data_IF_536531602244
#
_entry.id   IF_536531602244
#
_cell.length_a   1.000
_cell.length_b   1.000
_cell.length_c   1.000
_cell.angle_alpha   90.00
_cell.angle_beta   90.00
_cell.angle_gamma   90.00
#
_symmetry.space_group_name_H-M   'P 1'
#
loop_
_entity.id
_entity.type
_entity.pdbx_description
1 polymer ?
#
# COMPACT_ATOMS: atom_id res chain seq x y z
N UNK A 1 14.23 15.85 18.20
CA UNK A 1 12.29 15.52 19.14
C UNK A 1 12.41 16.51 20.03
N UNK A 2 11.25 17.54 20.28
CA UNK A 2 10.82 18.33 20.95
C UNK A 2 9.28 17.80 21.86
N UNK A 3 8.70 17.12 21.63
CA UNK A 3 7.64 16.37 22.26
C UNK A 3 8.00 14.99 22.23
N UNK A 4 7.23 14.20 23.00
CA UNK A 4 7.08 12.82 23.66
C UNK A 4 6.22 12.42 23.77
N UNK A 5 5.24 11.74 23.00
CA UNK A 5 3.87 11.00 23.42
C UNK A 5 4.70 9.61 23.85
N UNK A 6 4.76 8.82 25.71
CA UNK A 6 5.19 7.39 25.46
C UNK A 6 3.83 6.77 26.73
N UNK A 7 3.71 5.60 25.83
CA UNK A 7 3.12 4.72 27.06
C UNK A 7 3.85 4.01 27.94
N UNK A 8 3.54 3.98 29.03
CA UNK A 8 4.85 3.46 30.14
C UNK A 8 4.10 2.15 30.08
N UNK A 9 5.38 1.03 29.26
CA UNK A 9 4.65 -0.46 29.18
C UNK A 9 4.51 -0.85 30.68
N UNK A 10 4.44 -0.31 31.68
CA UNK A 10 4.40 -1.10 33.22
C UNK A 10 3.04 -0.41 33.37
N UNK A 11 2.12 0.30 33.23
CA UNK A 11 0.67 0.73 33.67
C UNK A 11 -0.03 0.13 33.17
N UNK A 12 -0.17 -1.69 32.38
CA UNK A 12 -1.21 -2.18 32.61
C UNK A 12 -0.63 -3.49 33.27
N UNK A 13 -1.31 -3.91 34.64
CA UNK A 13 -1.47 -5.21 35.26
C UNK A 13 -2.11 -6.00 34.23
N UNK A 14 -1.59 -6.80 33.17
CA UNK A 14 -2.10 -7.80 32.24
C UNK A 14 -1.58 -7.32 30.70
N UNK A 15 -2.33 -8.35 30.11
CA UNK A 15 -1.98 -8.03 28.20
C UNK A 15 -2.95 -6.93 27.76
N UNK A 16 -3.87 -5.82 28.51
CA UNK A 16 -5.09 -5.53 28.34
C UNK A 16 -4.67 -4.03 27.53
N UNK A 17 -5.27 -3.58 25.98
CA UNK A 17 -4.72 -3.07 25.49
C UNK A 17 -5.50 -1.66 25.76
N UNK A 18 -5.16 -0.51 25.34
CA UNK A 18 -5.85 1.04 24.76
C UNK A 18 -6.96 0.97 23.63
N UNK A 19 -8.20 1.09 24.69
CA UNK A 19 -9.55 0.85 24.01
C UNK A 19 -9.68 2.87 23.21
N UNK A 20 -8.92 3.37 23.61
CA UNK A 20 -9.08 4.59 22.35
C UNK A 20 -7.53 5.28 22.53
N UNK A 21 -7.81 6.01 21.05
CA UNK A 21 -7.24 6.56 20.83
C UNK A 21 -6.56 8.17 21.20
N UNK A 22 -5.34 8.69 20.99
CA UNK A 22 -5.09 9.68 21.16
C UNK A 22 -5.67 11.38 20.90
N UNK A 23 -5.43 11.10 19.50
CA UNK A 23 -6.28 12.55 18.47
C UNK A 23 -7.19 12.13 17.88
N UNK A 24 -8.03 12.52 17.95
CA UNK A 24 -9.20 12.52 16.89
C UNK A 24 -9.74 14.52 16.18
N UNK A 25 -9.52 14.22 14.99
CA UNK A 25 -9.28 14.89 13.94
C UNK A 25 -10.76 14.75 13.61
N UNK A 26 -12.14 15.59 13.92
CA UNK A 26 -13.65 15.52 13.04
C UNK A 26 -13.95 17.58 12.64
N UNK A 27 -12.78 17.90 11.99
CA UNK A 27 -12.87 19.00 11.65
C UNK A 27 -11.72 20.03 11.98
N UNK A 28 -10.97 21.02 11.10
CA UNK A 28 -10.07 21.66 11.43
C UNK A 28 -8.45 21.30 11.38
N UNK A 29 -7.40 22.42 11.80
CA UNK A 29 -6.18 21.63 11.21
C UNK A 29 -5.25 21.37 12.56
N UNK A 30 -4.80 20.57 12.45
CA UNK A 30 -3.52 19.72 13.26
C UNK A 30 -2.63 19.92 12.71
N UNK A 31 -1.34 20.20 13.45
CA UNK A 31 -0.01 20.07 12.99
C UNK A 31 0.90 19.72 13.67
N UNK A 32 1.67 18.40 13.65
CA UNK A 32 2.61 17.58 14.83
C UNK A 32 4.07 18.09 14.13
N UNK A 33 5.08 18.52 14.93
CA UNK A 33 6.61 18.94 14.61
C UNK A 33 7.26 18.67 15.73
N UNK A 34 8.46 17.39 14.96
CA UNK A 34 9.30 16.84 16.39
C UNK A 34 8.69 16.22 17.39
N UNK A 35 7.99 15.25 16.95
CA UNK A 35 6.96 14.67 18.41
C UNK A 35 7.20 13.50 18.23
N UNK A 36 7.69 12.50 18.73
CA UNK A 36 7.48 10.89 19.06
C UNK A 36 6.46 10.53 19.83
N UNK A 37 6.28 9.75 18.97
CA UNK A 37 4.58 8.91 19.72
C UNK A 37 5.56 7.52 20.07
N UNK A 38 5.50 6.74 20.74
CA UNK A 38 6.50 5.38 21.05
C UNK A 38 5.54 4.50 22.03
N UNK A 39 5.68 3.19 21.98
CA UNK A 39 5.31 1.86 22.52
C UNK A 39 3.91 1.63 23.03
N UNK A 40 3.02 2.42 22.22
CA UNK A 40 1.43 2.02 22.23
C UNK A 40 1.01 0.64 22.32
N UNK A 41 0.14 -0.07 22.64
CA UNK A 41 -0.43 -1.26 22.32
C UNK A 41 -1.97 -0.72 22.13
N UNK A 42 -2.78 -0.83 21.52
CA UNK A 42 -3.97 -0.34 21.19
C UNK A 42 -4.92 -1.66 20.51
N UNK A 43 -6.42 -1.36 21.51
CA UNK A 43 -7.55 -2.38 21.02
C UNK A 43 -7.87 -2.22 19.62
N UNK A 44 -8.71 -3.00 18.51
CA UNK A 44 -9.18 -3.20 17.55
C UNK A 44 -9.33 -2.20 16.80
N UNK A 45 -10.03 -1.28 17.03
CA UNK A 45 -10.53 0.23 16.64
C UNK A 45 -9.67 1.43 16.68
N UNK A 46 -8.20 1.24 17.88
CA UNK A 46 -7.93 2.35 18.26
C UNK A 46 -6.65 2.58 17.38
N UNK A 47 -6.31 4.19 17.45
CA UNK A 47 -4.85 4.58 16.68
C UNK A 47 -4.44 5.42 17.30
N UNK A 48 -3.19 6.11 17.34
CA UNK A 48 -2.72 7.14 17.99
C UNK A 48 -3.52 8.56 17.23
N UNK A 49 -3.74 8.69 15.60
CA UNK A 49 -4.58 10.00 15.12
C UNK A 49 -6.10 9.16 14.56
N UNK A 50 -6.64 9.51 14.39
CA UNK A 50 -8.27 9.16 14.03
C UNK A 50 -8.51 10.27 13.41
N UNK A 51 -8.66 10.20 11.87
CA UNK A 51 -9.26 11.02 11.12
C UNK A 51 -10.72 10.94 10.68
N UNK A 52 -11.85 10.99 11.56
CA UNK A 52 -13.33 10.91 11.37
C UNK A 52 -14.00 11.80 10.94
N UNK A 53 -14.52 11.24 9.75
CA UNK A 53 -15.74 11.82 9.20
C UNK A 53 -16.82 10.76 8.56
N UNK A 54 -17.68 10.45 9.74
CA UNK A 54 -18.50 9.56 9.30
C UNK A 54 -19.63 10.29 8.96
N UNK A 55 -20.82 11.58 8.90
CA UNK A 55 -21.89 12.42 8.32
C UNK A 55 -21.61 13.30 7.38
N UNK A 56 -21.97 12.58 5.95
CA UNK A 56 -21.85 13.40 4.60
C UNK A 56 -22.83 14.11 4.79
N UNK A 57 -23.63 14.63 5.63
CA UNK A 57 -24.16 15.70 5.87
C UNK A 57 -23.23 17.50 6.52
N UNK A 58 -22.08 16.79 7.30
CA UNK A 58 -21.31 17.62 7.99
C UNK A 58 -19.89 17.71 7.02
N UNK A 59 -20.17 18.73 6.47
CA UNK A 59 -18.52 19.31 5.15
C UNK A 59 -17.24 19.62 6.47
N UNK A 60 -17.23 19.20 7.30
CA UNK A 60 -15.83 19.82 7.50
C UNK A 60 -14.47 19.78 6.82
N UNK A 61 -13.21 20.11 6.90
CA UNK A 61 -12.55 20.01 6.51
C UNK A 61 -11.39 19.63 7.51
N UNK A 62 -10.59 18.01 7.35
CA UNK A 62 -9.77 17.47 8.30
C UNK A 62 -8.01 17.85 7.35
N UNK A 63 -8.18 18.98 8.08
CA UNK A 63 -5.91 18.97 8.34
C UNK A 63 -5.22 18.27 8.98
N UNK A 64 -4.67 17.41 8.24
CA UNK A 64 -3.18 17.05 9.30
C UNK A 64 -2.06 17.25 8.47
N UNK A 65 -1.16 17.36 9.10
CA UNK A 65 0.31 17.88 8.83
C UNK A 65 1.21 17.32 9.65
N UNK A 66 2.04 16.24 9.28
CA UNK A 66 3.35 16.14 10.03
C UNK A 66 4.18 16.22 9.56
N UNK A 67 5.30 16.90 10.22
CA UNK A 67 6.40 17.09 9.52
C UNK A 67 8.16 17.38 10.83
N UNK A 68 8.53 18.07 10.09
CA UNK A 68 9.84 18.11 11.34
C UNK A 68 10.43 17.61 11.80
N UNK A 69 10.82 15.98 10.86
CA UNK A 69 11.06 14.47 11.46
C UNK A 69 10.48 13.75 12.68
N UNK A 70 9.07 13.96 12.65
CA UNK A 70 8.43 13.17 13.79
C UNK A 70 8.43 12.04 14.04
N UNK A 71 8.38 11.53 14.31
CA UNK A 71 8.21 9.37 14.81
C UNK A 71 7.41 8.91 15.23
N UNK A 72 6.98 7.58 14.57
CA UNK A 72 5.48 6.51 15.23
C UNK A 72 6.25 5.37 15.49
N UNK A 73 6.95 4.82 16.58
CA UNK A 73 7.78 4.04 17.03
C UNK A 73 6.47 2.97 18.16
N UNK A 74 6.96 1.54 17.50
CA UNK A 74 6.59 0.49 18.38
C UNK A 74 5.06 0.55 18.57
N UNK A 75 3.91 0.96 17.73
CA UNK A 75 2.75 1.00 17.58
C UNK A 75 1.92 -0.38 17.67
N UNK A 76 1.28 -1.17 18.09
CA UNK A 76 1.16 -1.80 18.01
C UNK A 76 -0.70 -1.96 18.23
N UNK A 77 -1.29 -2.87 17.53
CA UNK A 77 -3.01 -3.37 17.38
C UNK A 77 -3.07 -4.74 17.65
N UNK A 78 -3.98 -4.85 18.43
CA UNK A 78 -4.14 -6.19 18.66
C UNK A 78 -5.04 -6.88 19.21
N UNK A 79 -6.08 -8.04 18.43
CA UNK A 79 -7.27 -8.20 18.56
C UNK A 79 -7.80 -8.95 17.47
N UNK A 80 -8.80 -9.68 17.90
CA UNK A 80 -9.67 -10.48 16.20
C UNK A 80 -9.52 -9.81 14.99
N UNK A 81 -10.18 -8.39 15.25
CA UNK A 81 -11.25 -7.61 14.37
C UNK A 81 -9.97 -5.96 14.29
N UNK A 82 -9.13 -6.43 14.09
CA UNK A 82 -8.28 -5.00 14.18
C UNK A 82 -8.68 -4.40 12.99
N UNK A 83 -8.75 -3.05 12.56
CA UNK A 83 -9.06 -1.72 11.91
C UNK A 83 -7.56 -1.48 11.07
N UNK A 84 -6.43 -1.46 11.71
CA UNK A 84 -5.37 -1.13 11.03
C UNK A 84 -4.92 0.51 11.71
N UNK A 85 -4.36 0.68 10.59
CA UNK A 85 -3.68 2.42 10.70
C UNK A 85 -3.17 2.76 11.90
N UNK A 86 -2.23 1.72 12.88
CA UNK A 86 -2.65 2.03 14.35
C UNK A 86 -1.89 3.82 14.62
N UNK A 87 -1.09 4.35 13.23
CA UNK A 87 -0.83 5.17 13.56
C UNK A 87 -1.56 6.34 12.95
N UNK A 88 -2.47 5.88 12.25
CA UNK A 88 -2.99 7.15 11.17
C UNK A 88 -4.12 6.16 10.55
N UNK A 89 -5.06 5.93 11.46
CA UNK A 89 -6.45 5.91 10.44
C UNK A 89 -7.62 6.96 10.10
N UNK A 90 -8.12 6.92 8.89
CA UNK A 90 -8.74 7.30 8.32
C UNK A 90 -9.99 7.35 7.62
N UNK A 91 -11.17 7.41 7.73
CA UNK A 91 -12.47 7.61 6.71
C UNK A 91 -12.81 9.01 6.36
N UNK A 92 -12.30 9.31 5.45
CA UNK A 92 -13.02 10.30 5.00
C UNK A 92 -13.96 10.45 3.74
N UNK A 93 -14.90 11.79 3.80
CA UNK A 93 -16.38 11.75 3.20
C UNK A 93 -16.46 12.93 2.01
N UNK A 94 -15.01 13.70 2.30
CA UNK A 94 -14.87 15.43 1.68
C UNK A 94 -14.05 15.30 0.99
N UNK A 95 -13.83 16.24 -0.42
CA UNK A 95 -13.02 16.33 -1.11
C UNK A 95 -11.40 17.14 -0.89
N UNK A 96 -12.30 17.84 0.57
CA UNK A 96 -11.28 19.30 0.56
C UNK A 96 -9.91 18.83 1.26
N UNK A 97 -10.78 17.60 2.47
CA UNK A 97 -9.14 17.37 3.34
C UNK A 97 -8.04 17.31 2.66
N UNK A 98 -6.95 18.18 3.64
CA UNK A 98 -5.07 17.92 3.47
C UNK A 98 -4.69 16.93 4.16
N UNK A 99 -3.36 15.93 3.56
CA UNK A 99 -3.13 15.59 4.70
C UNK A 99 -1.53 15.59 4.10
N UNK A 100 -0.64 15.79 4.62
CA UNK A 100 0.95 15.96 4.28
C UNK A 100 1.45 15.66 5.65
N UNK A 101 2.98 14.60 4.96
CA UNK A 101 3.29 13.69 5.91
C UNK A 101 4.64 14.24 4.93
N UNK A 102 5.63 14.66 6.28
CA UNK A 102 7.17 15.12 5.25
C UNK A 102 8.17 14.92 5.92
N UNK A 103 9.20 15.62 5.71
CA UNK A 103 10.64 16.07 6.64
C UNK A 103 11.09 14.85 7.38
N UNK A 104 11.56 13.99 6.54
CA UNK A 104 12.28 12.56 7.76
C UNK A 104 11.54 12.15 8.26
N UNK A 105 9.97 12.09 8.85
CA UNK A 105 8.88 11.42 9.29
C UNK A 105 9.43 9.68 9.48
N UNK A 106 9.24 9.27 10.20
CA UNK A 106 9.32 7.85 10.50
C UNK A 106 8.31 7.15 11.24
N UNK A 107 7.84 5.84 10.28
CA UNK A 107 7.12 5.16 11.09
C UNK A 107 7.74 3.76 11.42
N UNK A 108 8.34 3.36 12.65
CA UNK A 108 9.02 2.03 13.03
C UNK A 108 7.98 1.20 13.65
N UNK A 109 8.06 0.01 13.03
CA UNK A 109 7.33 -1.39 13.66
C UNK A 109 6.16 -0.73 14.29
N UNK A 110 4.94 0.07 13.10
CA UNK A 110 3.57 0.02 13.36
C UNK A 110 3.14 -1.54 12.88
N UNK A 111 2.22 -2.06 13.72
CA UNK A 111 2.36 -3.60 13.70
C UNK A 111 0.36 -3.54 13.80
N UNK A 112 -0.25 -3.42 12.65
CA UNK A 112 -1.70 -4.24 13.40
C UNK A 112 -1.79 -5.83 12.94
N UNK A 113 -1.84 -6.50 14.03
CA UNK A 113 -2.36 -8.18 13.57
C UNK A 113 -2.82 -8.83 12.69
N UNK A 114 -4.18 -8.17 12.56
CA UNK A 114 -5.10 -8.80 11.92
C UNK A 114 -5.90 -7.49 10.32
N UNK A 115 -5.49 -6.30 11.00
CA UNK A 115 -5.84 -5.20 10.12
C UNK A 115 -5.33 -5.12 8.98
N UNK A 116 -6.12 -3.85 8.52
CA UNK A 116 -5.02 -3.88 6.73
C UNK A 116 -3.99 -2.34 7.55
N UNK A 117 -3.27 -1.88 6.56
CA UNK A 117 -1.90 -0.94 6.30
C UNK A 117 -1.24 -0.71 8.30
N UNK A 118 -0.22 -1.60 8.54
CA UNK A 118 0.15 -1.26 9.39
C UNK A 118 0.39 -0.11 10.56
N UNK A 119 1.10 0.79 9.62
CA UNK A 119 0.71 2.24 10.00
C UNK A 119 -0.19 3.16 9.75
N UNK A 120 -0.79 2.99 8.18
CA UNK A 120 -1.55 3.89 7.96
C UNK A 120 -2.69 3.23 7.54
N UNK A 121 -4.00 3.32 7.90
CA UNK A 121 -4.69 3.01 7.03
C UNK A 121 -6.22 4.13 6.49
N UNK A 122 -6.32 4.34 5.31
CA UNK A 122 -7.17 5.01 5.01
C UNK A 122 -8.29 4.68 3.90
N UNK A 123 -9.45 4.80 4.51
CA UNK A 123 -11.01 4.58 3.84
C UNK A 123 -11.34 6.26 2.65
N UNK A 124 -11.33 6.28 1.53
CA UNK A 124 -11.39 7.60 1.03
C UNK A 124 -12.98 7.49 0.21
N UNK A 125 -13.90 8.47 0.45
CA UNK A 125 -14.78 8.70 -0.18
C UNK A 125 -14.98 9.77 -1.06
N UNK A 126 -13.49 10.62 -0.68
CA UNK A 126 -12.68 11.77 -1.69
C UNK A 126 -11.88 12.42 -0.92
N UNK A 127 -11.27 12.94 -1.45
CA UNK A 127 -9.70 13.51 -0.86
C UNK A 127 -9.13 14.26 -1.80
N UNK A 128 -8.71 15.60 -2.21
CA UNK A 128 -7.78 16.24 -2.83
C UNK A 128 -6.32 16.54 -2.12
N UNK A 129 -5.09 15.51 -2.63
CA UNK A 129 -4.09 15.77 -1.84
C UNK A 129 -3.42 15.41 -0.59
N UNK A 130 -3.68 13.94 -0.79
CA UNK A 130 -2.65 13.36 0.26
C UNK A 130 -1.20 13.38 -0.21
N UNK A 131 -0.23 14.08 0.52
CA UNK A 131 1.32 13.83 0.08
C UNK A 131 1.80 13.29 0.95
N UNK A 132 2.70 12.09 0.87
CA UNK A 132 3.75 11.80 1.73
C UNK A 132 4.96 11.97 0.77
N UNK A 133 6.24 12.96 1.21
CA UNK A 133 7.27 13.07 0.83
C UNK A 133 8.39 12.76 2.04
N UNK A 134 9.43 12.13 1.26
CA UNK A 134 10.95 12.12 2.49
C UNK A 134 10.28 11.02 3.28
N UNK A 135 9.67 10.47 3.63
CA UNK A 135 9.02 9.46 4.85
C UNK A 135 9.81 8.46 4.53
N UNK A 136 9.94 7.54 5.61
CA UNK A 136 10.60 6.11 6.15
C UNK A 136 9.30 5.08 6.94
N UNK A 137 9.27 3.80 5.94
CA UNK A 137 8.02 3.20 6.68
C UNK A 137 9.17 1.53 7.45
N UNK A 138 9.61 1.28 8.60
CA UNK A 138 10.57 0.60 8.66
C UNK A 138 9.54 -0.67 9.51
N UNK A 139 9.49 -1.93 9.20
CA UNK A 139 9.23 -3.01 9.88
C UNK A 139 7.80 -2.51 10.10
N UNK A 140 7.05 -2.38 8.83
CA UNK A 140 5.56 -2.02 9.44
C UNK A 140 4.76 -3.61 8.91
N UNK A 141 3.78 -3.68 9.78
CA UNK A 141 2.90 -4.60 9.33
C UNK A 141 1.45 -4.54 9.64
N UNK A 142 0.81 -5.54 8.26
CA UNK A 142 -0.69 -4.92 8.81
C UNK A 142 -1.17 -6.20 7.57
N UNK A 143 -2.67 -6.88 7.80
CA UNK A 143 -3.13 -7.47 5.95
C UNK A 143 -2.84 -7.26 5.23
N UNK A 144 -3.30 -6.33 4.64
CA UNK A 144 -2.98 -5.65 3.29
C UNK A 144 -2.02 -4.58 3.69
N UNK A 145 -1.43 -4.35 3.01
CA UNK A 145 -0.66 -2.95 2.59
C UNK A 145 0.19 -3.05 3.97
N UNK A 146 1.12 -3.80 3.97
CA UNK A 146 1.69 -4.02 5.17
C UNK A 146 2.40 -2.97 6.19
N UNK A 147 3.13 -1.35 5.57
CA UNK A 147 2.59 0.04 5.86
C UNK A 147 1.92 0.57 5.96
N UNK A 148 0.92 0.73 4.32
CA UNK A 148 0.18 1.55 4.19
C UNK A 148 -1.06 1.00 3.49
N UNK A 149 -2.38 0.83 3.97
CA UNK A 149 -3.97 0.48 2.94
C UNK A 149 -4.57 1.87 2.39
N UNK A 150 -4.78 1.74 1.36
CA UNK A 150 -5.90 2.91 0.58
C UNK A 150 -7.08 2.32 -0.09
N UNK A 151 -8.40 2.68 0.34
CA UNK A 151 -9.53 2.18 -0.32
C UNK A 151 -9.94 3.51 -1.22
N UNK A 152 -10.07 3.82 -2.07
CA UNK A 152 -10.91 4.77 -3.22
C UNK A 152 -12.24 4.45 -3.58
N UNK A 153 -13.28 5.00 -2.71
CA UNK A 153 -14.95 4.37 -3.04
C UNK A 153 -16.16 5.68 -3.97
N UNK A 154 -15.72 6.66 -4.17
CA UNK A 154 -16.60 7.64 -4.66
C UNK A 154 -16.28 8.84 -5.27
N UNK A 155 -15.78 9.57 -4.67
CA UNK A 155 -14.84 10.87 -5.25
C UNK A 155 -13.81 10.97 -5.56
N UNK A 156 -12.92 11.59 -6.69
CA UNK A 156 -12.24 11.83 -7.14
C UNK A 156 -10.89 12.31 -6.43
N UNK A 157 -9.72 11.19 -6.24
CA UNK A 157 -8.89 11.16 -4.88
C UNK A 157 -7.35 11.22 -5.61
N UNK A 158 -6.64 12.24 -5.12
CA UNK A 158 -5.49 12.51 -5.70
C UNK A 158 -3.95 12.26 -4.77
N UNK A 159 -3.42 10.86 -4.43
CA UNK A 159 -2.26 10.66 -3.29
C UNK A 159 -0.71 10.74 -4.22
N UNK A 160 0.17 11.27 -3.71
CA UNK A 160 1.38 11.22 -4.16
C UNK A 160 2.57 10.80 -2.95
N UNK A 161 3.68 10.02 -3.50
CA UNK A 161 4.36 9.50 -2.28
C UNK A 161 5.83 10.14 -3.75
N UNK A 162 6.32 10.75 -3.02
CA UNK A 162 8.24 10.98 -3.25
C UNK A 162 9.02 10.85 -2.30
N UNK A 163 10.01 10.34 -2.72
CA UNK A 163 11.02 10.18 -2.15
C UNK A 163 11.20 9.62 -0.56
N UNK A 164 9.77 8.02 -0.87
CA UNK A 164 9.44 7.58 0.11
C UNK A 164 10.43 6.48 0.24
N UNK A 165 10.56 5.23 1.87
CA UNK A 165 11.25 4.23 2.11
C UNK A 165 10.54 3.47 2.80
N UNK A 166 10.34 2.27 2.09
CA UNK A 166 9.61 1.28 2.64
C UNK A 166 10.73 -0.01 2.73
N UNK A 167 10.60 -0.25 3.67
CA UNK A 167 11.97 -1.48 4.54
C UNK A 167 11.59 -2.29 5.38
N UNK A 168 11.53 -3.69 5.17
CA UNK A 168 11.15 -4.80 5.94
C UNK A 168 9.66 -4.82 6.06
N UNK A 169 9.21 -3.93 5.37
CA UNK A 169 6.82 -3.96 5.41
C UNK A 169 6.78 -5.08 5.04
N UNK A 170 5.67 -6.07 5.46
CA UNK A 170 5.17 -7.54 5.39
C UNK A 170 3.66 -7.42 5.60
N UNK A 171 2.98 -7.97 4.63
CA UNK A 171 1.68 -8.64 4.92
C UNK A 171 1.55 -9.42 5.48
N UNK A 172 0.41 -10.03 6.37
CA UNK A 172 0.24 -10.59 7.22
C UNK A 172 -1.21 -11.41 7.09
N UNK A 173 -1.18 -12.61 7.52
CA UNK A 173 -2.46 -13.46 6.95
C UNK A 173 -2.59 -14.00 5.35
N UNK A 174 -2.00 -14.32 4.95
CA UNK A 174 -2.48 -14.51 3.44
C UNK A 174 -2.92 -13.09 2.36
N UNK A 175 -2.80 -11.56 3.45
CA UNK A 175 -3.20 -10.46 2.91
C UNK A 175 -2.02 -10.17 1.61
N UNK A 176 -2.35 -8.93 0.65
CA UNK A 176 -1.12 -8.74 -0.25
C UNK A 176 -0.65 -7.25 -0.22
N UNK A 177 0.51 -7.04 -0.89
CA UNK A 177 1.29 -5.87 -0.43
C UNK A 177 1.91 -5.84 0.85
N UNK A 178 3.03 -6.26 0.49
CA UNK A 178 4.22 -5.97 1.58
C UNK A 178 4.42 -4.51 2.35
N UNK A 179 4.36 -3.31 1.67
CA UNK A 179 4.70 -2.16 2.11
C UNK A 179 2.80 -1.73 2.05
N UNK A 180 2.39 -1.87 0.60
CA UNK A 180 1.52 -0.65 -0.13
C UNK A 180 0.66 -2.02 -0.25
N UNK A 181 -0.74 -1.24 0.06
CA UNK A 181 -2.08 -1.72 -1.18
C UNK A 181 -3.51 -1.00 -1.23
N UNK A 182 -4.20 -0.79 -2.60
CA UNK A 182 -4.48 -0.28 -3.08
C UNK A 182 -5.75 -0.78 -3.62
N UNK A 183 -6.87 -0.12 -3.39
CA UNK A 183 -7.99 -0.40 -4.77
C UNK A 183 -8.70 0.65 -5.20
N UNK A 184 -9.20 0.82 -6.33
CA UNK A 184 -9.37 1.96 -7.21
C UNK A 184 -10.57 2.08 -7.98
N UNK A 185 -11.66 1.80 -7.00
CA UNK A 185 -12.97 1.61 -7.57
C UNK A 185 -13.64 3.04 -8.26
N UNK A 186 -12.92 4.28 -7.63
CA UNK A 186 -13.40 5.42 -7.77
C UNK A 186 -12.16 6.20 -8.75
N UNK A 187 -12.55 7.21 -9.23
CA UNK A 187 -11.66 7.91 -10.51
C UNK A 187 -10.53 8.47 -9.29
N UNK A 188 -9.40 7.65 -8.98
CA UNK A 188 -8.19 7.79 -8.09
C UNK A 188 -7.00 7.64 -8.46
N UNK A 189 -6.33 8.49 -8.93
CA UNK A 189 -4.69 8.35 -9.59
C UNK A 189 -3.99 8.63 -7.89
N UNK A 190 -2.83 7.29 -8.27
CA UNK A 190 -1.55 7.60 -6.64
C UNK A 190 -0.47 7.62 -7.91
N UNK A 191 0.53 9.12 -7.59
CA UNK A 191 1.77 8.92 -7.92
C UNK A 191 2.97 8.90 -6.94
N UNK A 192 3.72 7.75 -7.48
CA UNK A 192 4.85 6.68 -6.93
C UNK A 192 6.48 7.30 -7.19
N UNK A 193 7.17 8.63 -6.99
CA UNK A 193 8.17 8.93 -7.93
C UNK A 193 9.16 8.56 -6.39
N UNK A 194 10.41 8.37 -7.56
CA UNK A 194 11.53 8.59 -6.36
C UNK A 194 12.03 6.97 -4.96
N UNK A 195 11.32 6.21 -5.32
CA UNK A 195 10.88 5.46 -4.16
C UNK A 195 11.32 4.33 -3.90
N UNK A 196 11.65 3.92 -2.81
CA UNK A 196 12.15 2.18 -2.41
C UNK A 196 11.32 1.49 -1.73
N UNK A 197 11.72 0.09 -1.99
CA UNK A 197 11.06 -0.80 -1.47
C UNK A 197 12.21 -2.07 -1.47
N UNK A 198 12.47 -2.27 -0.03
CA UNK A 198 13.63 -2.93 0.24
C UNK A 198 12.92 -4.37 1.44
N UNK A 199 13.12 -5.51 1.11
CA UNK A 199 12.69 -6.82 1.30
C UNK A 199 11.68 -6.84 2.08
N UNK A 200 10.56 -5.85 1.07
CA UNK A 200 9.16 -5.91 1.42
C UNK A 200 8.27 -7.53 1.21
N UNK A 201 7.49 -7.97 1.83
CA UNK A 201 7.16 -8.85 1.59
C UNK A 201 5.44 -9.45 2.12
N UNK A 202 5.26 -10.81 1.33
CA UNK A 202 4.06 -11.34 1.48
C UNK A 202 3.83 -12.28 1.83
N UNK A 203 2.81 -13.29 2.37
CA UNK A 203 2.86 -14.99 2.40
C UNK A 203 1.74 -15.17 1.77
N UNK A 204 1.84 -16.49 0.90
CA UNK A 204 0.61 -16.96 -0.06
C UNK A 204 -0.73 -17.04 0.78
N UNK A 205 -1.54 -16.77 0.25
CA UNK A 205 -2.28 -16.50 -0.42
C UNK A 205 -2.09 -15.01 -0.67
N UNK A 206 -1.13 -14.06 -0.28
CA UNK A 206 -0.83 -12.62 -0.69
C UNK A 206 -0.30 -13.11 -2.10
N UNK A 207 -0.92 -11.60 -2.89
CA UNK A 207 -0.08 -11.70 -3.74
C UNK A 207 0.80 -9.95 -3.55
N UNK A 208 1.80 -9.80 -4.26
CA UNK A 208 2.81 -8.19 -4.22
C UNK A 208 3.28 -8.03 -3.68
N UNK A 209 4.74 -9.04 -3.36
CA UNK A 209 5.45 -8.58 -2.33
C UNK A 209 6.03 -7.35 -1.46
N UNK A 210 5.76 -6.40 -2.54
CA UNK A 210 5.95 -5.36 -1.83
C UNK A 210 4.42 -4.23 -2.12
N UNK A 211 4.29 -4.19 -3.13
CA UNK A 211 3.20 -3.40 -3.72
C UNK A 211 1.50 -4.74 -4.38
N UNK A 212 0.49 -4.34 -3.87
CA UNK A 212 -0.43 -4.92 -5.08
C UNK A 212 -2.07 -4.04 -4.74
N UNK A 213 -2.05 -4.12 -5.87
CA UNK A 213 -3.73 -2.80 -5.85
C UNK A 213 -4.85 -3.80 -7.27
N UNK A 214 -5.88 -3.55 -6.75
CA UNK A 214 -7.11 -4.23 -7.56
C UNK A 214 -7.07 -2.25 -8.30
N UNK A 215 -7.40 -2.46 -9.82
CA UNK A 215 -7.81 -1.17 -10.67
C UNK A 215 -9.80 -1.70 -11.27
N UNK A 216 -10.59 -0.58 -10.63
CA UNK A 216 -11.61 -1.42 -11.51
C UNK A 216 -12.24 -0.08 -12.22
N UNK A 217 -11.70 1.03 -11.78
CA UNK A 217 -12.69 2.33 -12.95
C UNK A 217 -10.70 2.37 -14.08
N UNK A 218 -11.56 2.58 -15.16
CA UNK A 218 -10.76 3.28 -16.22
C UNK A 218 -10.08 4.49 -16.53
N UNK A 219 -10.61 5.60 -15.52
CA UNK A 219 -9.98 6.83 -14.90
C UNK A 219 -9.08 7.02 -13.84
N UNK A 220 -9.14 5.39 -12.87
CA UNK A 220 -7.81 5.35 -11.84
C UNK A 220 -6.65 4.76 -12.18
N UNK A 221 -6.03 4.39 -11.45
CA UNK A 221 -4.68 3.96 -11.37
C UNK A 221 -3.51 4.59 -10.58
N UNK A 222 -2.20 3.89 -10.71
CA UNK A 222 -1.21 4.35 -10.53
C UNK A 222 -0.26 4.92 -11.29
N UNK A 223 0.78 5.73 -11.41
CA UNK A 223 1.40 6.15 -12.17
C UNK A 223 3.12 6.21 -10.88
N UNK A 224 3.76 5.90 -11.64
CA UNK A 224 5.18 4.90 -10.53
C UNK A 224 6.42 5.68 -11.77
N UNK A 225 7.48 6.47 -10.73
CA UNK A 225 8.43 6.73 -11.60
C UNK A 225 9.57 6.61 -10.90
N UNK A 226 11.07 5.94 -11.87
CA UNK A 226 12.13 5.80 -10.85
C UNK A 226 12.09 4.99 -9.78
N UNK A 227 11.72 4.22 -9.59
CA UNK A 227 10.63 3.37 -8.44
C UNK A 227 11.97 2.16 -8.30
N UNK A 228 12.45 1.50 -6.93
CA UNK A 228 13.23 0.72 -6.85
C UNK A 228 12.81 -0.27 -6.42
N UNK A 229 12.93 -1.63 -6.46
CA UNK A 229 12.24 -2.85 -5.46
C UNK A 229 13.70 -4.01 -5.71
N UNK A 230 13.84 -3.94 -4.30
CA UNK A 230 15.03 -5.17 -3.51
C UNK A 230 14.88 -5.88 -2.76
N UNK A 231 14.78 -7.04 -3.12
CA UNK A 231 14.69 -8.57 -2.26
C UNK A 231 13.37 -8.08 -2.17
N UNK A 232 12.38 -7.83 -2.98
CA UNK A 232 11.33 -7.89 -2.45
C UNK A 232 10.14 -9.57 -2.70
N UNK A 233 9.18 -9.81 -2.19
CA UNK A 233 8.66 -11.46 -2.57
C UNK A 233 7.44 -11.53 -1.72
N UNK A 234 6.93 -12.89 -2.60
CA UNK A 234 6.06 -13.41 -1.95
C UNK A 234 6.67 -14.63 -1.88
N UNK A 235 6.42 -15.02 -0.19
CA UNK A 235 6.93 -15.91 0.05
C UNK A 235 5.65 -17.41 0.27
N UNK A 236 6.54 -18.89 0.32
CA UNK A 236 5.40 -19.85 0.04
C UNK A 236 4.14 -19.85 1.81
N UNK A 237 3.36 -20.53 1.20
CA UNK A 237 2.37 -20.64 2.20
C UNK A 237 2.29 -21.87 2.64
N UNK A 238 1.96 -21.82 3.59
CA UNK A 238 1.40 -23.23 4.72
C UNK A 238 0.47 -23.64 4.24
N UNK A 239 -0.66 -23.39 3.67
CA UNK A 239 -2.19 -23.87 3.60
C UNK A 239 -2.07 -24.40 2.01
N UNK A 240 -1.73 -22.98 1.22
CA UNK A 240 -2.46 -23.34 0.17
C UNK A 240 -0.40 -22.62 -0.72
N UNK A 241 -0.77 -23.12 -2.02
CA UNK A 241 0.03 -22.75 -2.78
C UNK A 241 -0.26 -22.29 -3.99
N UNK A 242 -1.40 -21.52 -4.03
CA UNK A 242 -1.98 -21.31 -5.66
C UNK A 242 -2.00 -19.62 -5.98
N UNK A 243 -1.04 -18.78 -4.95
CA UNK A 243 -1.31 -17.67 -5.27
C UNK A 243 0.21 -17.17 -5.37
N UNK A 244 0.57 -15.96 -4.78
CA UNK A 244 1.94 -15.65 -4.22
C UNK A 244 2.55 -14.86 -5.66
N UNK A 245 1.53 -14.32 -6.80
CA UNK A 245 2.14 -13.32 -7.66
C UNK A 245 2.74 -12.48 -7.66
N UNK A 246 3.65 -11.79 -8.28
CA UNK A 246 3.88 -10.09 -8.19
C UNK A 246 4.88 -10.30 -7.00
N UNK A 247 6.52 -10.72 -7.03
CA UNK A 247 7.42 -11.05 -6.46
C UNK A 247 7.62 -9.20 -5.69
N UNK A 248 7.60 -8.31 -6.60
CA UNK A 248 7.92 -6.69 -6.40
C UNK A 248 6.13 -6.17 -6.43
N UNK A 249 5.70 -6.40 -7.56
CA UNK A 249 4.45 -5.91 -7.66
C UNK A 249 3.59 -6.48 -8.60
N UNK A 250 2.13 -6.48 -7.55
CA UNK A 250 1.01 -7.57 -8.24
C UNK A 250 -0.37 -6.15 -8.17
N UNK A 251 -1.13 -6.82 -9.62
CA UNK A 251 -1.88 -5.79 -10.46
C UNK A 251 -3.38 -6.91 -10.74
N UNK A 252 -4.60 -6.47 -10.47
CA UNK A 252 -5.73 -6.66 -10.59
C UNK A 252 -6.86 -5.30 -11.52
N UNK A 253 -6.39 -6.09 -13.29
CA UNK A 253 -6.74 -4.92 -13.84
C UNK A 253 -8.35 -5.80 -14.16
N UNK A 254 -9.64 -5.03 -13.54
CA UNK A 254 -11.17 -5.23 -13.92
C UNK A 254 -11.62 -4.34 -14.88
N UNK A 255 -10.85 -3.67 -16.11
CA UNK A 255 -12.19 -3.10 -16.52
C UNK A 255 -11.05 -3.51 -18.23
N UNK A 256 -11.92 -3.74 -19.14
CA UNK A 256 -11.68 -3.95 -20.63
C UNK A 256 -10.69 -2.37 -20.97
N UNK A 257 -11.69 -1.64 -21.17
CA UNK A 257 -10.48 -0.16 -21.56
C UNK A 257 -9.35 0.33 -21.75
N UNK A 258 -8.85 0.75 -22.40
CA UNK A 258 -6.96 0.95 -22.89
C UNK A 258 -7.13 1.77 -21.28
N UNK A 259 -5.59 1.71 -21.03
CA UNK A 259 -5.22 2.79 -19.85
C UNK A 259 -4.93 4.14 -20.22
N UNK A 260 -5.20 5.15 -19.45
CA UNK A 260 -5.02 6.24 -19.23
C UNK A 260 -4.14 6.87 -19.37
N UNK A 261 -3.66 7.71 -20.09
CA UNK A 261 -2.01 8.07 -20.20
C UNK A 261 -2.11 8.69 -18.41
N UNK A 262 -2.84 9.56 -17.71
CA UNK A 262 -3.55 9.99 -16.64
C UNK A 262 -2.83 8.87 -15.39
N UNK A 263 -3.06 7.83 -15.71
CA UNK A 263 -3.72 7.04 -14.82
C UNK A 263 -2.60 5.92 -14.61
N UNK A 264 -1.91 5.61 -15.36
CA UNK A 264 -1.17 3.92 -15.40
C UNK A 264 -0.43 4.32 -16.66
N UNK A 265 1.46 4.70 -15.80
CA UNK A 265 2.54 4.92 -16.89
C UNK A 265 3.67 4.05 -15.09
N UNK A 266 4.29 3.01 -15.34
CA UNK A 266 5.42 2.51 -14.89
C UNK A 266 6.73 2.81 -15.12
N UNK A 267 7.26 3.93 -14.99
CA UNK A 267 8.62 4.57 -15.84
C UNK A 267 9.30 4.43 -14.75
N UNK A 268 10.93 3.84 -15.59
CA UNK A 268 11.74 3.89 -14.90
C UNK A 268 12.08 2.58 -14.07
N UNK A 269 11.46 1.96 -14.01
CA UNK A 269 11.81 1.26 -12.48
C UNK A 269 12.88 0.11 -12.90
N UNK A 270 13.36 -0.33 -11.63
CA UNK A 270 14.20 -1.20 -10.87
C UNK A 270 13.94 -2.10 -10.04
N UNK A 271 14.50 -3.52 -10.33
CA UNK A 271 14.08 -4.78 -9.94
C UNK A 271 15.34 -5.65 -9.84
N UNK A 272 15.97 -5.87 -8.11
CA UNK A 272 16.59 -6.27 -8.21
C UNK A 272 16.18 -7.77 -6.89
N UNK A 273 17.02 -8.57 -7.08
CA UNK A 273 16.92 -10.28 -6.47
C UNK A 273 14.96 -9.88 -6.20
N UNK A 274 14.21 -9.58 -6.66
CA UNK A 274 12.63 -10.09 -6.65
C UNK A 274 12.77 -11.26 -6.62
N UNK A 275 11.61 -11.76 -5.84
CA UNK A 275 11.23 -13.40 -6.52
C UNK A 275 9.57 -13.98 -5.85
N UNK A 276 9.26 -14.83 -6.54
CA UNK A 276 7.56 -14.97 -6.20
C UNK A 276 7.32 -16.30 -5.73
N UNK A 277 6.70 -16.84 -5.01
CA UNK A 277 6.55 -18.21 -4.37
C UNK A 277 5.83 -18.97 -5.55
N UNK A 278 5.11 -18.23 -6.48
CA UNK A 278 4.27 -18.51 -7.25
C UNK A 278 5.01 -17.51 -8.90
N UNK A 279 4.14 -17.26 -9.35
CA UNK A 279 4.51 -16.40 -10.82
C UNK A 279 4.75 -15.14 -10.79
N UNK A 280 5.44 -14.42 -11.73
CA UNK A 280 5.99 -13.09 -11.78
C UNK A 280 6.63 -12.56 -10.71
N UNK A 281 7.95 -12.57 -11.26
CA UNK A 281 8.85 -12.23 -9.88
C UNK A 281 9.15 -10.75 -9.73
N UNK A 282 9.29 -10.43 -10.58
CA UNK A 282 8.99 -8.48 -10.53
C UNK A 282 7.70 -8.30 -10.46
N UNK A 283 6.63 -8.65 -11.68
CA UNK A 283 5.36 -7.69 -11.88
C UNK A 283 4.40 -9.38 -12.79
N UNK A 284 3.25 -9.30 -11.95
CA UNK A 284 1.98 -10.09 -12.47
C UNK A 284 1.12 -8.96 -12.58
N UNK A 285 0.30 -9.03 -13.41
CA UNK A 285 -0.92 -8.60 -13.69
C UNK A 285 -2.14 -9.74 -14.12
N UNK A 286 -3.28 -9.75 -12.81
CA UNK A 286 -4.80 -10.38 -13.44
C UNK A 286 -4.88 -9.46 -14.52
N UNK A 287 -6.11 -9.71 -15.27
CA UNK A 287 -6.79 -9.06 -16.58
C UNK A 287 -7.84 -9.81 -17.21
N UNK A 288 -8.80 -8.79 -17.80
CA UNK A 288 -9.89 -9.56 -18.25
C UNK A 288 -9.38 -10.03 -20.22
N UNK A 289 -7.81 -9.36 -20.74
CA UNK A 289 -7.72 -9.18 -22.16
C UNK A 289 -6.09 -9.16 -21.43
N UNK A 290 -5.42 -10.29 -21.73
CA UNK A 290 -4.07 -10.29 -22.15
C UNK A 290 -3.45 -9.56 -23.31
N UNK A 291 -4.04 -9.72 -24.48
CA UNK A 291 -3.87 -9.12 -25.69
C UNK A 291 -3.40 -8.07 -25.74
N UNK A 292 -4.91 -7.27 -25.70
CA UNK A 292 -5.41 -5.95 -25.16
C UNK A 292 -4.07 -5.05 -24.45
N UNK A 293 -3.54 -5.37 -22.90
CA UNK A 293 -3.05 -5.02 -21.92
C UNK A 293 -1.64 -5.18 -22.60
N UNK A 294 -1.32 -6.26 -23.10
CA UNK A 294 0.10 -6.69 -23.55
C UNK A 294 0.51 -5.31 -25.11
N UNK A 295 -0.42 -5.01 -25.60
CA UNK A 295 -0.65 -4.08 -26.82
C UNK A 295 -0.38 -2.62 -26.46
N UNK A 296 -1.16 -2.33 -25.26
CA UNK A 296 -1.33 -1.08 -24.28
C UNK A 296 0.02 -0.93 -23.94
N UNK A 297 0.49 -1.62 -23.15
CA UNK A 297 2.04 -1.66 -22.26
C UNK A 297 2.99 -1.31 -23.71
N UNK A 298 2.88 -2.24 -24.65
CA UNK A 298 4.12 -2.04 -25.62
C UNK A 298 4.29 -0.92 -26.35
N UNK A 299 3.19 -0.97 -26.89
CA UNK A 299 3.06 0.36 -28.23
C UNK A 299 2.93 1.42 -27.00
N UNK A 300 2.69 2.04 -26.15
CA UNK A 300 2.55 3.33 -25.31
C UNK A 300 3.68 3.31 -24.15
N UNK A 301 4.57 2.41 -24.34
CA UNK A 301 5.56 2.36 -23.67
C UNK A 301 5.51 2.64 -21.65
N UNK A 302 4.11 1.81 -21.63
CA UNK A 302 3.58 2.21 -20.13
C UNK A 302 4.41 1.32 -18.95
N UNK A 303 5.06 0.76 -19.39
CA UNK A 303 6.14 -0.16 -18.47
C UNK A 303 7.59 0.07 -18.73
N UNK A 304 8.20 0.73 -18.47
CA UNK A 304 9.57 0.52 -18.84
C UNK A 304 10.74 0.36 -17.48
N UNK A 305 11.50 -0.65 -17.87
CA UNK A 305 12.34 -0.80 -16.19
C UNK A 305 13.98 -0.85 -17.03
N UNK A 306 14.64 -0.27 -16.29
CA UNK A 306 16.28 0.13 -15.98
C UNK A 306 16.85 -0.93 -16.44
N UNK A 307 17.12 -0.95 -17.62
CA UNK A 307 18.14 -2.02 -18.18
C UNK A 307 17.50 -3.68 -19.08
N UNK A 308 16.08 -3.58 -19.06
CA UNK A 308 15.41 -4.45 -19.79
C UNK A 308 14.52 -4.14 -20.83
N UNK A 309 14.92 -3.46 -21.84
CA UNK A 309 14.70 -2.78 -22.65
C UNK A 309 13.18 -4.12 -23.67
N UNK A 310 13.07 -4.95 -23.32
CA UNK A 310 12.20 -6.04 -23.81
C UNK A 310 11.80 -7.03 -22.92
N UNK A 311 10.36 -6.95 -21.99
CA UNK A 311 9.87 -7.52 -21.05
C UNK A 311 9.28 -8.68 -21.08
N UNK A 312 8.92 -8.62 -22.19
CA UNK A 312 7.75 -9.99 -22.61
C UNK A 312 7.92 -10.91 -23.84
N UNK A 313 8.82 -9.97 -24.70
CA UNK A 313 9.31 -11.16 -25.92
C UNK A 313 10.77 -11.98 -25.72
N UNK A 314 11.18 -10.69 -24.62
CA UNK A 314 12.71 -11.82 -24.42
C UNK A 314 12.77 -12.94 -23.22
N UNK A 315 13.46 -14.26 -24.09
CA UNK A 315 13.65 -15.63 -23.10
C UNK A 315 13.88 -15.15 -21.43
N UNK A 316 15.23 -13.94 -21.31
CA UNK A 316 15.58 -13.57 -20.28
C UNK A 316 14.68 -13.89 -19.20
N UNK A 317 13.67 -12.98 -19.44
CA UNK A 317 12.39 -12.11 -18.86
C UNK A 317 11.23 -12.92 -18.06
N UNK A 318 10.86 -14.21 -18.84
CA UNK A 318 9.51 -14.64 -19.11
C UNK A 318 8.91 -14.99 -17.97
N UNK A 319 9.70 -15.08 -16.80
CA UNK A 319 9.52 -15.22 -15.31
C UNK A 319 9.36 -14.40 -14.25
N UNK A 320 9.83 -12.68 -14.50
CA UNK A 320 9.48 -12.13 -14.00
C UNK A 320 8.59 -11.24 -14.17
N UNK A 321 7.63 -11.09 -15.36
CA UNK A 321 6.84 -10.53 -16.05
C UNK A 321 5.73 -11.37 -16.55
N UNK A 322 4.53 -11.62 -15.91
CA UNK A 322 3.68 -12.54 -15.88
C UNK A 322 2.35 -11.69 -16.06
N UNK A 323 1.20 -12.27 -17.21
CA UNK A 323 -0.50 -12.07 -16.27
C UNK A 323 -0.67 -13.23 -16.84
N UNK A 324 -2.21 -13.06 -16.07
CA UNK A 324 -3.34 -14.65 -16.14
C UNK A 324 -4.45 -13.78 -16.61
N UNK A 325 -5.02 -14.35 -17.15
CA UNK A 325 -6.60 -14.16 -17.27
C UNK A 325 -7.62 -14.35 -16.08
N UNK A 326 -8.23 -13.41 -16.24
CA UNK A 326 -9.53 -13.40 -14.45
C UNK A 326 -10.17 -14.78 -14.41
N UNK A 327 -10.50 -14.94 -15.63
CA UNK A 327 -11.06 -16.40 -16.10
C UNK A 327 -10.66 -17.93 -15.47
N UNK A 328 -9.03 -17.59 -15.49
CA UNK A 328 -8.22 -18.72 -15.03
C UNK A 328 -7.70 -18.56 -13.74
N UNK A 329 -8.27 -17.32 -13.09
CA UNK A 329 -7.73 -17.54 -11.43
C UNK A 329 -8.32 -18.74 -10.62
N UNK A 330 -9.98 -18.99 -10.98
CA UNK A 330 -10.68 -19.77 -10.18
C UNK A 330 -10.67 -19.60 -8.29
N UNK A 331 -9.38 -20.42 -8.05
CA UNK A 331 -9.32 -20.58 -6.26
C UNK A 331 -7.64 -20.12 -5.89
N UNK A 332 -7.22 -19.49 -7.29
CA UNK A 332 -5.60 -19.51 -7.45
C UNK A 332 -5.04 -20.82 -7.96
N UNK A 333 -4.17 -20.06 -9.09
CA UNK A 333 -2.99 -21.26 -9.51
C UNK A 333 -1.98 -21.22 -9.85
N UNK A 334 -1.03 -21.67 -9.87
CA UNK A 334 0.54 -21.64 -10.49
C UNK A 334 0.65 -22.28 -11.52
N UNK A 335 0.12 -23.05 -12.08
CA UNK A 335 0.38 -23.93 -13.45
C UNK A 335 0.59 -22.70 -14.67
N UNK A 336 2.19 -23.07 -14.69
CA UNK A 336 2.78 -22.48 -15.79
C UNK A 336 1.68 -21.99 -16.70
N UNK A 337 1.10 -23.43 -17.54
CA UNK A 337 0.71 -22.96 -18.83
C UNK A 337 -0.76 -22.07 -19.10
N UNK A 338 -1.24 -21.58 -17.34
CA UNK A 338 -2.24 -20.52 -18.21
C UNK A 338 -1.82 -19.04 -17.56
N UNK A 339 -0.50 -18.60 -17.17
CA UNK A 339 0.45 -17.68 -16.72
C UNK A 339 1.11 -17.72 -17.87
N UNK A 340 1.03 -16.16 -18.88
CA UNK A 340 1.65 -15.59 -20.09
C UNK A 340 2.90 -14.58 -19.83
N UNK A 341 3.67 -14.80 -20.14
CA UNK A 341 4.75 -13.22 -20.48
C UNK A 341 4.36 -12.82 -21.95
#
# INVERSE_FOLDING_TARGET
>A
TDCVFEQDSTSYAGTDPLNSGLICIAGGSVTIKSTEFKNYKFGSEASIILLYQEDPAIKYQNELFITSSSSFENITQSGDQCLGGTAIRGYTVTSDNKFQIDSNTLFKSCISQNGDGGAINLVCKGQWGFIIDTVTFDTCYGKNGGAIYFDFIELFTLINFTNCVFVDCNATNGGSGGALWGSYAASAVTGIDDTTFTRCSCQQEGNGGAFAFIQVNEWSGVNMTRCTFTECATLAGLESQNFGWGGGIFMDIKHSALFQERCFNFLDLVFANCDAAGQGKNIHICTTDIPRIRNDITSNFRITVTAAPDLYTNPDYYQDYMAILDTDVELGTNDENVHKA
#
